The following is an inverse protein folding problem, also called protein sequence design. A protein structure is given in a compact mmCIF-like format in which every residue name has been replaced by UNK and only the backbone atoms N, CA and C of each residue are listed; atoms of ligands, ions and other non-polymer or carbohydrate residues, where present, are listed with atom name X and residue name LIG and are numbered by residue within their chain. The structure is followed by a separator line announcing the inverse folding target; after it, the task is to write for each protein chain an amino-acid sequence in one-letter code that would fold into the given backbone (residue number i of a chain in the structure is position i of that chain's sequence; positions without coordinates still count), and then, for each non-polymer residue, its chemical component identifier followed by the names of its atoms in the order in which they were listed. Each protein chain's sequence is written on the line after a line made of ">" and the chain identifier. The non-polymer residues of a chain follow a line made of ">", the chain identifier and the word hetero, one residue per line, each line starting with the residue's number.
data_IF_602911393038
#
_entry.id   IF_602911393038
#
_cell.length_a   1.000
_cell.length_b   1.000
_cell.length_c   1.000
_cell.angle_alpha   90.00
_cell.angle_beta   90.00
_cell.angle_gamma   90.00
#
_symmetry.space_group_name_H-M   'P 1'
#
loop_
_entity.id
_entity.type
_entity.pdbx_description
1 polymer ?
#
# COMPACT_ATOMS: atom_id res chain seq x y z
N UNK A 1 -11.25 10.46 1.51
CA UNK A 1 -11.05 9.05 1.68
C UNK A 1 -9.44 9.05 1.80
N UNK A 2 -8.88 8.35 2.94
CA UNK A 2 -7.62 8.18 3.48
C UNK A 2 -7.67 6.61 3.74
N UNK A 3 -5.40 6.00 3.63
CA UNK A 3 -5.47 4.70 3.64
C UNK A 3 -5.63 4.16 5.25
N UNK A 4 -5.47 3.48 5.62
CA UNK A 4 -5.40 2.89 6.87
C UNK A 4 -4.07 3.69 7.70
N UNK A 5 -2.61 3.95 6.81
CA UNK A 5 -1.85 3.83 7.27
C UNK A 5 -1.83 5.85 7.67
N UNK A 6 -2.67 5.87 6.90
CA UNK A 6 -2.75 7.79 6.71
C UNK A 6 -3.98 8.20 7.88
N UNK A 7 -5.07 7.18 7.80
CA UNK A 7 -5.60 7.42 9.21
C UNK A 7 -4.68 7.33 10.80
N UNK A 8 -4.16 6.34 10.47
CA UNK A 8 -3.12 6.71 12.15
C UNK A 8 -2.39 7.32 12.40
N UNK A 9 -1.82 8.18 11.08
CA UNK A 9 -0.96 9.37 11.24
C UNK A 9 -2.18 9.97 11.71
N UNK A 10 -3.05 10.11 11.11
CA UNK A 10 -4.09 11.58 11.44
C UNK A 10 -4.38 11.68 12.60
N UNK A 11 -4.74 10.56 13.15
CA UNK A 11 -5.69 9.96 14.24
C UNK A 11 -4.32 10.20 15.52
N UNK A 12 -3.43 10.05 15.66
CA UNK A 12 -2.61 10.53 16.33
C UNK A 12 -2.26 11.82 16.51
N UNK A 13 -2.12 12.59 14.99
CA UNK A 13 -1.54 13.62 14.87
C UNK A 13 -2.41 14.97 15.60
N UNK A 14 -3.83 14.31 15.80
CA UNK A 14 -5.55 15.25 16.07
C UNK A 14 -5.14 15.37 17.30
N UNK A 15 -4.69 13.97 18.15
CA UNK A 15 -4.02 13.74 19.66
C UNK A 15 -2.95 15.26 20.48
N UNK A 16 -2.38 14.93 19.33
CA UNK A 16 -0.65 15.78 19.48
C UNK A 16 -0.69 17.33 19.35
N UNK A 17 -2.25 17.82 18.52
CA UNK A 17 -1.85 18.92 17.67
C UNK A 17 -1.72 20.38 18.58
N UNK A 18 -0.52 21.19 18.37
CA UNK A 18 -0.70 22.37 19.06
C UNK A 18 -1.42 23.27 18.44
N UNK A 19 -1.93 24.15 19.34
CA UNK A 19 -2.61 25.66 19.09
C UNK A 19 -1.98 26.81 18.13
N UNK A 20 -2.40 27.09 17.38
CA UNK A 20 -1.55 27.71 16.64
C UNK A 20 -0.43 27.06 15.38
N UNK A 21 -0.29 25.86 15.45
CA UNK A 21 0.92 25.07 14.72
C UNK A 21 0.34 24.29 13.93
N UNK A 22 -0.06 24.65 12.50
CA UNK A 22 -0.29 23.41 12.01
C UNK A 22 0.23 22.20 12.03
N UNK A 23 -0.78 21.45 11.53
CA UNK A 23 -0.70 20.12 11.65
C UNK A 23 -0.65 19.37 10.30
N UNK A 24 0.37 18.50 9.68
CA UNK A 24 0.56 18.11 8.71
C UNK A 24 0.95 17.26 8.40
N UNK A 25 -0.06 15.75 8.27
CA UNK A 25 0.01 14.21 8.40
C UNK A 25 0.44 13.98 6.53
N UNK A 26 1.06 13.32 6.59
CA UNK A 26 1.64 12.60 5.29
C UNK A 26 0.71 11.41 4.65
N UNK A 27 0.58 11.81 3.69
CA UNK A 27 -0.57 10.78 3.03
C UNK A 27 0.59 9.78 2.67
N UNK A 28 0.86 8.66 3.07
CA UNK A 28 1.83 7.07 2.98
C UNK A 28 1.66 6.38 1.45
N UNK A 29 0.11 6.25 1.44
CA UNK A 29 -0.25 5.17 0.64
C UNK A 29 -1.83 5.58 -0.05
N UNK A 30 -1.84 5.74 -1.16
CA UNK A 30 -3.51 5.71 -1.73
C UNK A 30 -4.52 4.39 -0.97
N UNK A 31 -5.66 5.16 -1.06
CA UNK A 31 -6.82 4.43 -0.19
C UNK A 31 -6.78 2.84 -1.42
N UNK A 32 -6.50 3.10 -2.42
CA UNK A 32 -6.59 1.96 -3.44
C UNK A 32 -6.05 0.48 -3.57
N UNK A 33 -5.06 0.73 -2.63
CA UNK A 33 -3.87 -0.28 -1.96
C UNK A 33 -3.99 -1.11 -0.74
N UNK A 34 -5.36 -0.49 -0.47
CA UNK A 34 -5.92 -0.97 0.76
C UNK A 34 -7.28 -1.03 0.94
N UNK A 35 -8.27 -1.51 -0.54
CA UNK A 35 -9.33 -1.51 -0.77
C UNK A 35 -9.87 -2.58 0.57
N UNK A 36 -9.81 -3.38 1.39
CA UNK A 36 -10.93 -4.16 2.46
C UNK A 36 -10.56 -3.08 3.88
N UNK A 37 -9.76 -2.26 4.04
CA UNK A 37 -9.91 -1.62 5.26
C UNK A 37 -10.84 -0.57 5.03
N UNK A 38 -10.94 0.16 3.87
CA UNK A 38 -11.58 1.06 3.44
C UNK A 38 -13.51 0.40 3.01
N UNK A 39 -13.24 -0.40 2.69
CA UNK A 39 -14.33 -1.65 2.45
C UNK A 39 -15.41 -1.56 4.06
N UNK A 40 -14.44 -2.56 4.80
CA UNK A 40 -14.79 -2.22 6.26
C UNK A 40 -15.34 -1.08 6.77
N UNK A 41 -14.44 0.26 7.05
CA UNK A 41 -14.80 1.56 7.48
C UNK A 41 -15.86 1.92 6.99
N UNK A 42 -16.39 2.13 5.75
CA UNK A 42 -16.85 2.97 5.20
C UNK A 42 -17.95 2.33 4.14
N UNK A 43 -17.95 1.05 4.02
CA UNK A 43 -19.04 -0.35 3.10
C UNK A 43 -18.91 0.61 1.25
N UNK A 44 -18.02 1.02 1.04
CA UNK A 44 -17.77 1.73 -0.61
C UNK A 44 -16.00 1.02 -0.91
N UNK A 45 -16.17 1.25 -2.10
CA UNK A 45 -15.24 0.75 -2.59
C UNK A 45 -13.87 2.23 -2.71
N UNK A 46 -13.17 2.26 -2.68
CA UNK A 46 -11.96 3.57 -2.92
C UNK A 46 -12.17 3.56 -4.68
N UNK A 47 -11.60 5.01 -5.03
CA UNK A 47 -11.55 5.35 -6.52
C UNK A 47 -10.24 4.78 -6.60
N UNK A 48 -9.92 3.94 -7.85
CA UNK A 48 -8.85 3.70 -8.80
C UNK A 48 -8.71 4.21 -9.59
N UNK A 49 -6.89 4.80 -9.78
CA UNK A 49 -6.71 5.61 -10.42
C UNK A 49 -6.75 5.14 -12.10
N UNK A 50 -7.36 5.88 -12.98
CA UNK A 50 -7.75 4.72 -14.22
C UNK A 50 -6.42 4.47 -14.93
N UNK A 51 -5.18 4.63 -14.53
CA UNK A 51 -4.07 3.89 -15.03
C UNK A 51 -3.83 2.57 -14.62
N UNK A 52 -4.65 2.39 -13.54
CA UNK A 52 -4.42 1.09 -12.84
C UNK A 52 -5.31 0.41 -13.09
N UNK A 53 -6.96 0.75 -13.52
CA UNK A 53 -8.00 0.11 -13.37
C UNK A 53 -7.93 -1.89 -14.07
N UNK A 54 -7.01 -1.68 -14.69
CA UNK A 54 -6.68 -3.39 -15.60
C UNK A 54 -5.60 -3.67 -15.01
N UNK A 55 -5.31 -3.24 -14.16
CA UNK A 55 -3.75 -4.08 -13.50
C UNK A 55 -3.82 -5.46 -12.90
N UNK A 56 -4.67 -5.71 -12.35
CA UNK A 56 -5.19 -7.18 -11.52
C UNK A 56 -5.70 -8.05 -12.72
N UNK A 57 -6.00 -8.03 -13.45
CA UNK A 57 -6.12 -8.50 -15.17
C UNK A 57 -5.03 -8.68 -16.34
N UNK A 58 -3.97 -8.03 -15.50
CA UNK A 58 -2.65 -8.31 -16.30
C UNK A 58 -1.72 -9.55 -15.87
N UNK A 59 -1.39 -10.54 -17.06
CA UNK A 59 -0.81 -11.86 -16.22
C UNK A 59 0.48 -10.95 -15.92
N UNK A 60 0.68 -12.15 -14.65
CA UNK A 60 1.45 -11.91 -13.65
C UNK A 60 2.48 -12.70 -14.02
N UNK A 61 3.80 -12.15 -14.03
CA UNK A 61 5.21 -13.10 -14.12
C UNK A 61 5.61 -13.01 -12.75
N UNK A 62 5.78 -14.06 -12.26
CA UNK A 62 6.74 -14.25 -10.88
C UNK A 62 7.00 -15.99 -10.63
N UNK A 63 8.14 -15.82 -9.91
CA UNK A 63 8.71 -17.29 -9.76
C UNK A 63 8.52 -17.51 -8.52
N UNK A 64 8.12 -18.77 -7.99
CA UNK A 64 7.52 -18.75 -6.75
C UNK A 64 8.66 -20.10 -6.49
N UNK A 65 9.02 -19.76 -5.19
CA UNK A 65 10.55 -20.53 -4.53
C UNK A 65 10.27 -20.61 -3.39
N UNK A 66 10.49 -21.59 -2.74
CA UNK A 66 10.63 -21.79 -1.17
C UNK A 66 11.54 -20.98 -0.39
N UNK A 67 11.53 -21.17 1.11
CA UNK A 67 12.15 -20.08 1.88
C UNK A 67 13.55 -21.29 1.87
N UNK A 68 14.42 -21.20 1.18
CA UNK A 68 16.03 -20.64 0.55
C UNK A 68 16.69 -20.52 0.53
N UNK A 69 17.74 -19.78 0.98
CA UNK A 69 18.82 -18.70 0.97
C UNK A 69 19.19 -18.81 -0.41
N UNK A 70 20.30 -20.27 -0.91
CA UNK A 70 20.95 -20.80 -1.79
C UNK A 70 20.21 -20.61 -3.52
N UNK A 71 18.80 -21.43 -2.96
CA UNK A 71 17.65 -21.02 -4.13
C UNK A 71 17.72 -19.77 -4.66
N UNK A 72 17.24 -19.05 -3.69
CA UNK A 72 17.37 -17.94 -4.52
C UNK A 72 18.48 -16.74 -4.80
N UNK A 73 19.51 -17.09 -3.95
CA UNK A 73 21.12 -16.95 -4.63
C UNK A 73 20.88 -17.40 -5.99
N UNK A 74 20.51 -19.26 -6.49
CA UNK A 74 21.51 -19.23 -7.60
C UNK A 74 20.30 -18.59 -8.82
N UNK A 75 18.86 -18.47 -8.25
CA UNK A 75 18.34 -17.70 -9.22
C UNK A 75 18.78 -16.51 -9.48
N UNK A 76 19.09 -15.32 -8.94
CA UNK A 76 19.52 -14.56 -9.03
C UNK A 76 20.85 -14.49 -10.00
N UNK A 77 21.86 -15.29 -9.83
CA UNK A 77 22.87 -15.72 -10.07
C UNK A 77 22.58 -15.93 -11.86
N UNK A 78 21.03 -16.97 -11.91
CA UNK A 78 21.10 -17.26 -13.29
C UNK A 78 20.29 -16.47 -13.80
N UNK A 79 20.22 -15.39 -13.86
CA UNK A 79 19.04 -14.31 -14.33
C UNK A 79 19.37 -12.65 -14.16
N UNK A 80 21.13 -12.73 -13.28
CA UNK A 80 21.28 -11.10 -13.20
C UNK A 80 22.27 -10.79 -14.96
N UNK A 81 22.23 -11.31 -15.88
CA UNK A 81 23.03 -10.81 -17.47
C UNK A 81 22.01 -9.76 -17.84
#
# INVERSE_FOLDING_TARGET
>A
MIDPHTADGLKVGLEHREHGVPLVCMETAQPAKFEDAIREALDIEPVRPAELADLEAQPQKKHVMDVDVEAVKQFIVAHAH
#
